data_IF_740514903322
#
_entry.id   IF_740514903322
#
_cell.length_a   1.000
_cell.length_b   1.000
_cell.length_c   1.000
_cell.angle_alpha   90.00
_cell.angle_beta   90.00
_cell.angle_gamma   90.00
#
_symmetry.space_group_name_H-M   'P 1'
#
loop_
_entity.id
_entity.type
_entity.pdbx_description
1 polymer ?
#
# COMPACT_ATOMS: atom_id res chain seq x y z
N UNK A 1 -11.87 -5.51 17.07
CA UNK A 1 -13.09 -5.71 17.81
C UNK A 1 -14.14 -6.70 16.90
N UNK A 2 -14.58 -7.85 16.54
CA UNK A 2 -15.32 -7.53 15.45
C UNK A 2 -16.23 -6.71 15.94
N UNK A 3 -17.01 -5.95 14.46
CA UNK A 3 -18.16 -5.28 14.80
C UNK A 3 -19.22 -6.15 14.23
N UNK A 4 -20.84 -6.20 14.51
CA UNK A 4 -21.77 -6.94 14.15
C UNK A 4 -23.07 -5.50 13.80
N UNK A 5 -23.36 -5.87 12.95
CA UNK A 5 -25.05 -5.38 12.70
C UNK A 5 -25.70 -6.01 13.48
N UNK A 6 -26.67 -5.20 13.87
CA UNK A 6 -28.55 -5.31 14.51
C UNK A 6 -29.03 -4.97 14.21
N UNK A 7 -30.07 -5.63 13.99
CA UNK A 7 -31.81 -5.46 14.05
C UNK A 7 -32.42 -5.38 15.42
N UNK A 8 -32.77 -4.25 15.86
CA UNK A 8 -33.60 -4.87 17.46
C UNK A 8 -35.06 -4.13 16.87
N UNK A 9 -35.85 -3.94 18.00
CA UNK A 9 -36.76 -4.00 17.83
C UNK A 9 -37.21 -2.90 19.34
N UNK A 10 -37.27 -1.68 19.34
CA UNK A 10 -37.49 -1.10 20.65
C UNK A 10 -39.22 -1.62 21.83
N UNK A 11 -38.86 -0.88 23.10
CA UNK A 11 -40.57 -1.33 23.28
C UNK A 11 -41.81 -0.77 22.50
N UNK A 12 -41.82 0.46 21.66
CA UNK A 12 -42.67 0.95 21.34
C UNK A 12 -43.07 0.54 20.02
N UNK A 13 -42.07 -0.92 19.59
CA UNK A 13 -42.54 -2.04 18.55
C UNK A 13 -41.96 -1.20 17.16
N UNK A 14 -40.69 -0.40 16.97
CA UNK A 14 -40.28 0.07 15.87
C UNK A 14 -39.06 -0.42 15.56
N UNK A 15 -38.42 -0.96 14.69
CA UNK A 15 -36.94 -1.74 14.33
C UNK A 15 -35.90 -0.92 14.03
N UNK A 16 -34.95 -0.78 14.65
CA UNK A 16 -33.94 0.18 14.90
C UNK A 16 -32.67 -0.52 14.34
N UNK A 17 -31.69 0.02 13.16
CA UNK A 17 -30.80 -0.62 12.60
C UNK A 17 -29.60 -0.45 13.44
N UNK A 18 -28.61 -0.90 13.64
CA UNK A 18 -27.11 -0.24 14.23
C UNK A 18 -26.12 -1.53 13.97
N UNK A 19 -24.58 -0.38 14.42
CA UNK A 19 -23.79 -1.56 14.62
C UNK A 19 -22.98 -1.28 15.43
N UNK A 20 -22.28 -2.16 16.50
CA UNK A 20 -21.58 -1.93 17.70
C UNK A 20 -20.55 -2.95 17.93
N UNK A 21 -19.21 -2.65 17.96
CA UNK A 21 -18.16 -3.22 18.61
C UNK A 21 -18.18 -4.39 19.81
N UNK A 22 -18.33 -5.50 19.82
CA UNK A 22 -18.14 -6.31 20.78
C UNK A 22 -17.21 -7.32 20.85
N UNK A 23 -17.01 -8.25 21.95
CA UNK A 23 -16.05 -9.32 21.94
C UNK A 23 -16.07 -10.52 21.62
N UNK A 24 -17.55 -10.47 21.05
CA UNK A 24 -18.51 -12.02 20.94
C UNK A 24 -20.12 -11.45 20.96
N UNK A 25 -20.54 -12.25 20.11
CA UNK A 25 -22.22 -12.32 19.65
C UNK A 25 -22.65 -12.27 20.81
N UNK A 26 -22.71 -13.15 21.65
CA UNK A 26 -23.03 -13.41 23.30
C UNK A 26 -22.92 -11.86 24.02
N UNK A 27 -21.86 -11.16 24.17
CA UNK A 27 -21.62 -9.98 24.69
C UNK A 27 -22.54 -9.02 24.22
N UNK A 28 -22.98 -8.93 23.01
CA UNK A 28 -23.75 -7.68 22.33
C UNK A 28 -25.14 -8.60 22.35
N UNK A 29 -25.58 -9.32 22.90
CA UNK A 29 -26.54 -9.93 23.10
C UNK A 29 -27.10 -9.28 24.50
N UNK A 30 -26.40 -9.56 25.37
CA UNK A 30 -26.27 -9.21 27.05
C UNK A 30 -26.44 -7.26 26.63
N UNK A 31 -25.60 -6.96 26.14
CA UNK A 31 -26.04 -5.27 26.54
C UNK A 31 -27.02 -4.90 25.24
N UNK A 32 -27.70 -5.68 24.37
CA UNK A 32 -28.68 -4.87 23.65
C UNK A 32 -29.95 -5.42 24.71
N UNK A 33 -30.34 -6.44 25.68
CA UNK A 33 -31.03 -6.93 26.78
C UNK A 33 -30.97 -6.17 27.76
N UNK A 34 -30.02 -5.52 28.29
CA UNK A 34 -29.89 -4.40 29.49
C UNK A 34 -30.81 -3.24 28.99
N UNK A 35 -30.94 -3.09 27.23
CA UNK A 35 -31.18 -1.89 27.11
C UNK A 35 -32.71 -2.25 26.65
N UNK A 36 -33.73 -3.02 27.09
CA UNK A 36 -34.92 -3.15 26.56
C UNK A 36 -35.05 -3.54 25.09
N UNK A 37 -34.13 -4.11 24.17
CA UNK A 37 -34.44 -4.01 23.10
C UNK A 37 -34.49 -5.91 22.57
N UNK A 38 -35.84 -6.22 21.88
CA UNK A 38 -35.83 -7.03 21.41
C UNK A 38 -35.06 -7.54 20.09
N UNK A 39 -33.98 -8.07 19.83
CA UNK A 39 -33.64 -8.87 18.87
C UNK A 39 -33.74 -9.27 17.65
N UNK A 40 -33.67 -9.30 16.85
CA UNK A 40 -33.88 -9.52 14.97
C UNK A 40 -33.21 -10.31 15.01
N UNK A 41 -32.20 -9.66 14.48
CA UNK A 41 -31.26 -10.47 13.66
C UNK A 41 -29.67 -9.88 14.29
N UNK A 42 -28.45 -10.77 14.69
CA UNK A 42 -27.49 -10.39 14.24
C UNK A 42 -26.50 -10.77 13.32
N UNK A 43 -25.88 -10.36 12.62
CA UNK A 43 -25.07 -10.77 11.98
C UNK A 43 -23.67 -10.04 12.32
N UNK A 44 -22.61 -11.15 11.92
CA UNK A 44 -21.06 -10.46 11.88
C UNK A 44 -20.49 -10.22 10.94
N UNK A 45 -20.36 -8.35 10.80
CA UNK A 45 -20.11 -7.67 9.52
C UNK A 45 -18.45 -8.35 9.24
N UNK A 46 -18.30 -9.26 8.19
CA UNK A 46 -17.18 -9.59 8.01
C UNK A 46 -16.83 -8.66 7.16
N UNK A 47 -17.19 -7.69 6.81
CA UNK A 47 -16.98 -7.07 6.03
C UNK A 47 -15.91 -5.60 6.28
N UNK A 48 -16.16 -5.63 7.90
CA UNK A 48 -15.58 -4.82 8.00
C UNK A 48 -14.28 -4.50 7.81
N UNK A 49 -13.57 -5.95 8.11
CA UNK A 49 -12.41 -6.19 8.11
C UNK A 49 -11.71 -5.43 7.04
N UNK A 50 -12.29 -5.26 5.85
CA UNK A 50 -12.34 -4.77 4.32
C UNK A 50 -12.61 -3.75 4.07
N UNK A 51 -13.15 -2.95 4.30
CA UNK A 51 -12.91 -1.31 3.71
C UNK A 51 -11.88 -0.72 4.16
N UNK A 52 -10.92 -0.93 5.05
CA UNK A 52 -9.41 -0.24 4.73
C UNK A 52 -8.78 -0.76 3.47
N UNK A 53 -9.10 -1.78 2.66
CA UNK A 53 -8.85 -2.20 1.67
C UNK A 53 -8.74 -1.10 0.00
N UNK A 54 -9.77 -0.28 0.51
CA UNK A 54 -10.29 0.00 -0.76
C UNK A 54 -9.03 1.61 -1.35
N UNK A 55 -8.38 1.34 -2.41
CA UNK A 55 -7.77 2.00 -2.81
C UNK A 55 -6.17 2.73 -2.35
N UNK A 56 -5.61 1.88 -0.94
CA UNK A 56 -4.43 2.16 -0.67
C UNK A 56 -3.63 2.50 -1.37
N UNK A 57 -3.16 3.46 -2.02
CA UNK A 57 -2.31 3.91 -2.78
C UNK A 57 -1.20 3.59 -2.94
N UNK A 58 -1.12 2.48 -3.85
CA UNK A 58 0.02 1.66 -3.92
C UNK A 58 1.54 2.47 -3.47
N UNK A 59 2.22 2.32 -2.28
CA UNK A 59 3.60 2.29 -2.06
C UNK A 59 4.56 3.18 -3.24
N UNK A 60 5.24 4.31 -4.20
CA UNK A 60 5.61 4.21 -5.13
C UNK A 60 7.54 3.67 -4.84
N UNK A 61 8.07 3.72 -5.85
CA UNK A 61 9.60 3.87 -5.37
C UNK A 61 10.52 4.61 -4.65
N UNK A 62 9.61 6.32 -5.30
CA UNK A 62 10.19 7.59 -4.62
C UNK A 62 10.14 7.40 -3.09
N UNK A 63 8.58 7.15 -2.57
CA UNK A 63 8.31 7.38 -1.58
C UNK A 63 9.21 6.61 -0.99
N UNK A 64 9.83 5.09 -0.68
CA UNK A 64 10.65 4.43 -0.74
C UNK A 64 12.16 5.04 -0.42
N UNK A 65 12.35 5.74 -1.68
CA UNK A 65 13.88 6.43 -1.66
C UNK A 65 13.35 7.49 -0.52
N UNK A 66 12.93 8.33 -0.28
CA UNK A 66 12.90 9.57 0.55
C UNK A 66 13.07 8.83 1.96
N UNK A 67 11.68 8.00 2.53
CA UNK A 67 11.77 7.41 3.62
C UNK A 67 13.38 6.54 4.18
N UNK A 68 14.06 5.67 3.02
CA UNK A 68 15.24 5.55 3.60
C UNK A 68 16.35 5.97 3.90
N UNK A 69 16.50 7.29 2.79
CA UNK A 69 17.39 8.41 3.30
C UNK A 69 16.55 8.85 4.42
N UNK A 70 16.00 9.39 4.57
CA UNK A 70 15.74 9.88 6.05
C UNK A 70 15.75 9.39 7.04
N UNK A 71 15.30 7.85 7.53
CA UNK A 71 15.68 7.32 7.98
C UNK A 71 17.20 6.95 8.18
N UNK A 72 17.84 6.61 7.03
CA UNK A 72 19.45 6.44 7.26
C UNK A 72 20.09 8.05 7.87
N UNK A 73 20.00 8.89 7.70
CA UNK A 73 20.39 10.31 8.03
C UNK A 73 19.98 10.45 9.60
N UNK A 74 18.50 10.47 10.17
CA UNK A 74 18.40 10.04 11.22
C UNK A 74 18.53 8.99 12.28
N UNK A 75 19.03 8.07 11.96
CA UNK A 75 19.98 6.97 12.49
C UNK A 75 21.63 7.39 12.65
N UNK A 76 22.07 7.93 11.35
CA UNK A 76 23.21 7.67 11.76
C UNK A 76 23.40 9.39 12.68
N UNK A 77 22.26 10.60 12.70
CA UNK A 77 23.12 11.35 13.91
C UNK A 77 22.16 10.93 15.37
N UNK A 78 22.21 9.34 15.58
CA UNK A 78 22.31 9.13 16.88
C UNK A 78 20.76 9.02 17.18
N UNK A 79 19.41 8.93 16.37
CA UNK A 79 18.15 9.29 16.75
C UNK A 79 17.41 7.69 16.93
N UNK A 80 16.75 7.40 18.37
CA UNK A 80 16.29 6.26 18.75
C UNK A 80 15.50 5.51 17.49
N UNK A 81 16.21 4.60 16.94
CA UNK A 81 15.04 4.17 15.46
C UNK A 81 13.59 4.19 15.75
N UNK A 82 12.82 3.92 17.22
CA UNK A 82 11.43 4.02 17.02
C UNK A 82 11.40 5.39 17.05
N UNK A 83 11.85 6.30 17.97
CA UNK A 83 11.43 7.88 17.61
C UNK A 83 11.26 8.00 16.00
N UNK A 84 12.58 7.45 15.02
CA UNK A 84 12.83 8.25 13.66
C UNK A 84 11.59 6.74 13.26
N UNK A 85 11.02 6.25 13.63
CA UNK A 85 9.97 5.30 12.69
C UNK A 85 8.40 6.64 13.29
N UNK A 86 8.39 7.28 13.96
CA UNK A 86 7.25 7.87 14.34
C UNK A 86 7.21 9.09 13.98
N UNK A 87 8.31 9.80 13.74
CA UNK A 87 8.74 10.94 13.04
C UNK A 87 8.22 10.59 11.67
N UNK A 88 8.81 9.68 10.58
CA UNK A 88 8.74 9.68 9.38
C UNK A 88 7.00 8.93 9.09
N UNK A 89 6.76 8.07 10.70
CA UNK A 89 5.15 8.11 10.17
C UNK A 89 4.42 8.84 9.97
N UNK A 90 4.17 9.90 10.91
CA UNK A 90 3.67 11.29 10.36
C UNK A 90 3.79 11.97 9.30
N UNK A 91 5.32 11.93 8.31
CA UNK A 91 5.84 12.96 7.57
C UNK A 91 5.41 12.25 6.64
N UNK A 92 5.07 11.24 6.23
CA UNK A 92 5.37 10.26 4.76
C UNK A 92 3.66 10.79 4.00
N UNK A 93 3.59 11.40 3.01
CA UNK A 93 2.40 12.00 2.41
C UNK A 93 1.45 10.65 1.92
N UNK A 94 1.90 9.65 0.90
CA UNK A 94 1.20 8.47 1.35
C UNK A 94 0.69 8.03 2.67
N UNK A 95 -0.53 8.07 2.78
CA UNK A 95 -1.43 7.48 3.97
C UNK A 95 -1.14 5.97 4.07
N UNK A 96 -1.06 5.11 2.86
CA UNK A 96 -1.02 3.68 3.49
C UNK A 96 0.84 2.78 3.88
N UNK A 97 1.63 4.26 3.25
CA UNK A 97 2.83 4.30 3.71
C UNK A 97 3.24 4.42 5.28
N UNK A 98 2.75 5.71 5.67
CA UNK A 98 2.56 6.11 6.20
C UNK A 98 1.70 5.14 8.16
N UNK A 99 0.76 4.46 7.86
CA UNK A 99 0.18 3.65 8.26
C UNK A 99 1.27 2.13 8.38
N UNK A 100 1.54 2.24 7.28
CA UNK A 100 2.69 1.03 7.59
C UNK A 100 4.00 0.96 8.48
N UNK A 101 4.48 2.50 8.28
CA UNK A 101 5.82 3.10 8.81
C UNK A 101 5.13 3.17 10.46
N UNK A 102 3.82 3.11 10.98
CA UNK A 102 3.38 2.94 12.04
C UNK A 102 3.45 1.87 12.64
N UNK A 103 3.24 0.62 12.04
CA UNK A 103 2.92 -0.78 12.42
C UNK A 103 4.33 -0.67 12.47
N UNK A 104 5.22 -0.49 11.64
CA UNK A 104 7.19 -0.54 12.02
C UNK A 104 7.77 -0.57 13.44
N UNK A 105 6.71 0.85 13.67
CA UNK A 105 7.23 1.26 15.28
C UNK A 105 6.40 0.31 16.60
N UNK A 106 5.11 0.06 16.04
CA UNK A 106 4.79 -0.60 17.20
C UNK A 106 5.23 -1.85 17.28
N UNK A 107 5.64 -2.66 16.20
CA UNK A 107 6.48 -4.22 15.83
C UNK A 107 7.85 -3.92 16.58
N UNK A 108 8.37 -3.22 16.71
CA UNK A 108 10.00 -2.21 17.12
C UNK A 108 9.87 -2.24 18.58
N UNK A 109 8.53 -1.20 19.24
CA UNK A 109 8.91 -0.92 20.17
C UNK A 109 8.49 -2.49 21.49
N UNK A 110 7.26 -3.03 20.50
CA UNK A 110 7.28 -4.40 21.35
C UNK A 110 8.21 -5.31 21.06
N UNK A 111 9.32 -5.06 21.13
CA UNK A 111 10.71 -6.12 20.70
C UNK A 111 10.84 -6.48 19.82
N UNK A 112 10.44 -6.51 18.72
CA UNK A 112 10.62 -7.11 17.18
C UNK A 112 12.12 -6.52 16.87
N UNK A 113 12.73 -7.53 15.99
CA UNK A 113 13.96 -6.61 15.26
C UNK A 113 13.03 -6.18 13.99
N UNK A 114 14.04 -4.78 13.74
CA UNK A 114 13.33 -4.37 12.86
C UNK A 114 13.36 -4.66 11.18
N UNK A 115 14.10 -6.17 10.86
CA UNK A 115 14.16 -6.63 9.83
C UNK A 115 13.07 -7.98 9.83
N UNK A 116 12.38 -8.14 10.91
CA UNK A 116 11.44 -9.11 11.18
C UNK A 116 10.08 -8.09 11.12
N UNK A 117 10.05 -6.88 11.40
CA UNK A 117 9.28 -5.80 11.13
C UNK A 117 8.80 -5.83 9.97
N UNK A 118 10.00 -5.25 8.97
CA UNK A 118 9.97 -5.07 7.80
C UNK A 118 9.36 -6.22 6.63
N UNK A 119 10.04 -7.47 7.01
CA UNK A 119 9.69 -8.91 6.82
C UNK A 119 7.86 -9.25 6.43
N UNK A 120 7.17 -8.57 7.49
CA UNK A 120 5.63 -8.56 7.35
C UNK A 120 4.83 -7.69 6.31
N UNK A 121 6.02 -7.11 5.72
CA UNK A 121 5.84 -6.10 4.40
C UNK A 121 6.23 -6.34 3.08
N UNK A 122 6.17 -7.66 2.56
CA UNK A 122 6.87 -7.90 1.23
C UNK A 122 6.99 -7.28 0.12
N UNK A 123 5.35 -6.49 -0.36
CA UNK A 123 5.01 -5.73 -0.97
C UNK A 123 5.39 -4.27 -1.17
N UNK A 124 6.25 -4.19 0.41
CA UNK A 124 6.74 -2.43 0.00
C UNK A 124 8.58 -2.86 0.12
N UNK A 125 8.61 -3.65 1.32
CA UNK A 125 10.45 -4.10 1.55
C UNK A 125 10.38 -4.95 0.91
N UNK A 126 11.68 -5.42 -0.45
CA UNK A 126 12.37 -5.90 -1.11
C UNK A 126 13.23 -7.15 -0.60
N UNK A 127 13.17 -8.45 -0.50
CA UNK A 127 13.92 -9.39 0.30
C UNK A 127 15.26 -8.69 0.12
N UNK A 128 16.30 -8.29 -0.60
CA UNK A 128 17.13 -7.17 -0.49
C UNK A 128 17.86 -6.73 0.31
N UNK A 129 16.32 -5.48 0.68
CA UNK A 129 16.29 -4.58 1.34
C UNK A 129 16.31 -5.13 3.25
N UNK A 130 15.45 -5.78 3.35
CA UNK A 130 14.87 -6.85 4.34
C UNK A 130 16.38 -7.26 4.57
N UNK A 131 17.14 -8.18 3.74
CA UNK A 131 18.44 -8.81 4.23
C UNK A 131 19.63 -7.35 4.22
N UNK A 132 19.42 -6.91 3.73
CA UNK A 132 20.43 -5.47 4.16
C UNK A 132 20.37 -5.34 5.77
N UNK A 133 19.23 -5.31 6.03
CA UNK A 133 19.04 -4.17 7.19
C UNK A 133 18.77 -5.44 8.54
N UNK A 134 19.01 -6.92 8.28
CA UNK A 134 19.27 -7.50 8.92
C UNK A 134 20.88 -8.21 9.04
N UNK A 135 21.62 -8.10 8.00
CA UNK A 135 22.67 -7.87 8.29
C UNK A 135 23.19 -7.11 8.90
N UNK A 136 22.73 -5.78 9.09
CA UNK A 136 23.11 -4.39 9.84
C UNK A 136 22.64 -4.70 11.10
N UNK A 137 21.43 -4.72 11.15
CA UNK A 137 20.80 -5.52 12.73
C UNK A 137 22.14 -6.87 13.87
N UNK A 138 22.34 -7.43 12.82
CA UNK A 138 23.55 -8.48 13.81
C UNK A 138 24.88 -8.19 13.65
N UNK A 139 24.92 -7.29 13.24
CA UNK A 139 26.55 -6.67 12.89
C UNK A 139 26.53 -5.37 13.80
N UNK A 140 25.72 -4.66 14.67
CA UNK A 140 25.77 -3.70 15.07
C UNK A 140 26.06 -2.55 13.99
N UNK A 141 26.08 -2.68 12.78
CA UNK A 141 26.07 -1.52 12.04
C UNK A 141 25.17 -1.26 11.46
N UNK A 142 24.31 -1.09 11.97
CA UNK A 142 22.63 -0.15 10.98
C UNK A 142 22.64 0.68 10.41
N UNK A 143 23.40 1.75 10.96
CA UNK A 143 23.24 3.21 10.20
C UNK A 143 24.29 3.29 8.91
N UNK A 144 25.29 1.96 8.99
CA UNK A 144 26.50 1.92 7.56
C UNK A 144 25.36 1.65 6.43
N UNK A 145 24.40 0.23 7.14
CA UNK A 145 23.49 -0.18 6.29
C UNK A 145 22.38 0.40 5.83
N UNK A 146 21.66 1.11 6.65
CA UNK A 146 20.58 1.95 6.40
C UNK A 146 21.37 3.20 5.00
N UNK A 147 22.25 3.66 4.85
CA UNK A 147 22.87 4.73 3.88
C UNK A 147 23.15 3.90 2.56
N UNK A 148 23.74 2.19 2.87
CA UNK A 148 23.78 1.81 1.96
C UNK A 148 23.10 1.42 1.09
N UNK A 149 21.71 1.14 1.80
CA UNK A 149 20.39 0.75 1.26
C UNK A 149 20.06 1.93 0.78
N UNK A 150 20.23 2.97 1.36
CA UNK A 150 19.06 4.31 0.88
C UNK A 150 20.10 4.66 -0.70
N UNK A 151 21.55 4.80 -0.63
CA UNK A 151 22.21 5.12 -1.64
C UNK A 151 21.88 3.75 -3.06
N UNK A 152 21.60 2.41 -2.39
CA UNK A 152 20.97 1.33 -3.32
C UNK A 152 19.73 2.34 -4.20
N UNK A 153 18.93 2.48 -3.22
CA UNK A 153 17.39 2.78 -4.16
C UNK A 153 17.22 3.77 -4.70
N UNK A 154 18.21 5.03 -4.34
CA UNK A 154 18.74 6.01 -5.05
C UNK A 154 19.17 6.10 -6.32
N UNK A 155 20.45 5.15 -6.82
CA UNK A 155 20.69 4.52 -7.59
C UNK A 155 19.42 3.61 -8.51
N UNK A 156 18.65 3.05 -8.26
CA UNK A 156 17.98 2.23 -8.81
C UNK A 156 16.85 3.38 -9.51
N UNK A 157 15.79 4.34 -8.78
CA UNK A 157 15.32 5.40 -8.79
C UNK A 157 15.56 5.99 -9.85
N UNK A 158 17.18 6.15 -9.68
CA UNK A 158 17.60 7.45 -10.99
C UNK A 158 17.60 6.15 -12.29
N UNK A 159 18.25 5.33 -12.21
CA UNK A 159 18.15 4.32 -13.21
C UNK A 159 17.17 4.15 -14.18
N UNK A 160 15.80 3.85 -13.41
CA UNK A 160 14.57 3.37 -13.35
C UNK A 160 13.86 5.00 -14.60
N UNK A 161 14.14 5.87 -13.78
CA UNK A 161 13.85 7.43 -14.88
C UNK A 161 14.36 7.50 -16.15
N UNK A 162 15.89 7.23 -16.23
CA UNK A 162 16.48 7.20 -17.12
C UNK A 162 16.12 6.08 -18.01
N UNK A 163 16.12 5.07 -18.01
CA UNK A 163 15.13 4.09 -18.56
C UNK A 163 14.21 4.53 -19.18
N UNK A 164 13.04 5.01 -18.83
CA UNK A 164 11.73 5.79 -18.62
C UNK A 164 11.38 6.65 -19.87
N UNK A 165 12.78 7.04 -19.33
CA UNK A 165 13.00 8.42 -20.21
C UNK A 165 13.26 8.03 -22.05
N UNK A 166 14.22 7.30 -22.07
CA UNK A 166 14.66 7.07 -22.61
C UNK A 166 13.90 5.80 -23.90
N UNK A 167 12.83 5.16 -23.11
CA UNK A 167 11.90 4.24 -23.89
C UNK A 167 10.83 5.65 -24.76
N UNK A 168 10.43 6.39 -24.29
CA UNK A 168 9.89 7.77 -25.26
C UNK A 168 10.00 7.52 -26.70
N UNK A 169 11.03 7.69 -27.14
CA UNK A 169 11.51 7.89 -28.31
C UNK A 169 10.96 6.36 -29.36
N UNK A 170 11.37 5.38 -28.79
CA UNK A 170 11.10 4.07 -29.23
C UNK A 170 9.64 3.70 -29.51
N UNK A 171 8.68 4.05 -28.46
CA UNK A 171 7.51 4.15 -28.29
C UNK A 171 6.68 5.45 -29.25
N UNK A 172 7.26 6.43 -29.42
CA UNK A 172 6.71 7.17 -30.51
C UNK A 172 6.48 6.80 -31.59
N UNK A 173 7.59 6.10 -32.04
CA UNK A 173 8.26 5.46 -33.53
C UNK A 173 7.63 4.65 -33.62
N UNK A 174 7.35 3.50 -32.78
CA UNK A 174 6.60 2.37 -32.92
C UNK A 174 4.86 2.61 -33.09
N UNK A 175 4.64 3.58 -32.31
CA UNK A 175 2.82 3.87 -32.43
C UNK A 175 2.62 4.46 -33.54
N UNK A 176 3.57 5.90 -34.33
CA UNK A 176 2.82 6.21 -35.87
C UNK A 176 3.50 5.13 -37.09
N UNK A 177 4.07 4.17 -36.78
CA UNK A 177 4.43 3.59 -37.78
C UNK A 177 3.34 2.64 -38.02
N UNK A 178 2.71 2.05 -36.58
CA UNK A 178 1.49 1.37 -36.27
C UNK A 178 0.16 2.13 -36.96
N UNK A 179 0.06 3.21 -36.42
CA UNK A 179 -0.91 4.54 -37.27
C UNK A 179 -0.83 4.28 -38.67
N UNK A 180 0.41 4.96 -39.56
CA UNK A 180 0.54 5.10 -40.64
C UNK A 180 0.12 3.41 -41.50
N UNK A 181 0.38 2.25 -40.59
CA UNK A 181 0.36 0.87 -41.50
C UNK A 181 -1.45 0.98 -41.40
N UNK A 182 -2.32 1.64 -40.44
CA UNK A 182 -3.74 1.35 -40.44
C UNK A 182 -4.16 2.25 -41.17
N UNK A 183 -3.63 3.35 -41.50
CA UNK A 183 -3.76 4.29 -42.51
C UNK A 183 -4.42 3.75 -43.59
N UNK A 184 -2.86 2.94 -43.92
CA UNK A 184 -2.58 2.56 -45.58
C UNK A 184 -3.35 1.40 -45.64
N UNK A 185 -3.79 0.46 -44.93
CA UNK A 185 -4.81 -0.79 -44.64
C UNK A 185 -5.87 -0.03 -45.17
N UNK A 186 -6.58 0.51 -44.54
CA UNK A 186 -7.82 1.01 -44.39
C UNK A 186 -8.33 1.99 -45.36
N UNK A 187 -7.48 2.78 -45.46
CA UNK A 187 -7.70 3.79 -46.71
C UNK A 187 -7.49 3.78 -48.18
N UNK A 188 -5.83 3.39 -48.37
CA UNK A 188 -5.36 3.49 -49.62
C UNK A 188 -5.47 1.93 -50.27
N UNK A 189 -5.07 1.06 -49.74
CA UNK A 189 -5.37 -0.57 -50.44
C UNK A 189 -6.50 -0.28 -51.11
N UNK A 190 -7.59 0.05 -50.23
CA UNK A 190 -9.12 -0.16 -50.53
C UNK A 190 -9.52 0.69 -51.90
N UNK A 191 -8.80 1.80 -52.23
CA UNK A 191 -8.97 2.73 -53.44
C UNK A 191 -8.13 2.03 -54.73
N UNK A 192 -7.19 1.60 -54.15
CA UNK A 192 -6.91 0.71 -55.39
C UNK A 192 -7.52 -0.61 -55.83
N UNK A 193 -7.78 -1.10 -54.90
CA UNK A 193 -8.66 -2.26 -55.19
C UNK A 193 -10.00 -1.79 -56.08
N UNK A 194 -10.86 -0.55 -55.68
CA UNK A 194 -11.89 0.06 -56.75
C UNK A 194 -11.21 0.71 -57.98
N UNK A 195 -9.92 0.72 -58.05
CA UNK A 195 -9.43 0.95 -59.75
C UNK A 195 -9.10 0.08 -60.24
N UNK A 196 -8.73 -1.44 -59.82
CA UNK A 196 -8.63 -2.57 -60.81
C UNK A 196 -10.11 -3.08 -60.95
N UNK A 197 -10.96 -3.30 -60.03
CA UNK A 197 -12.01 -3.49 -60.15
C UNK A 197 -12.83 -2.89 -61.10
N UNK A 198 -12.27 -1.53 -62.23
CA UNK A 198 -12.92 -0.71 -63.33
C UNK A 198 -12.51 -1.31 -64.60
N UNK A 199 -11.20 -2.00 -64.62
CA UNK A 199 -10.70 -2.14 -66.12
C UNK A 199 -10.61 -3.52 -66.09
#
# INVERSE_FOLDING_TARGET
MPNFKYTVKNSEGKTVNGSADAKSRENLIELLRKEDFTIISIEEDANVQHKSAAAAKKVKLDDLVIFSRQLATMVEAGIPLVSVLDILGQQVENKAFGETVKKLKDDVETGSSFSQALAKHPRIFSALYINMIRAGESSGMLDEILNRVAVYLEKTATLQRKVKSAMVYPIAVITISIAITIFLLVKVVPTFKGIFDML
#
